data_IF_069640536711
#
_entry.id   IF_069640536711
#
_cell.length_a   1.000
_cell.length_b   1.000
_cell.length_c   1.000
_cell.angle_alpha   90.00
_cell.angle_beta   90.00
_cell.angle_gamma   90.00
#
_symmetry.space_group_name_H-M   'P 1'
#
loop_
_entity.id
_entity.type
_entity.pdbx_description
1 polymer ?
#
# COMPACT_ATOMS: atom_id res chain seq x y z
N UNK A 1 30.65 25.56 33.00
CA UNK A 1 30.21 25.40 32.11
C UNK A 1 29.85 23.96 31.84
N UNK A 2 28.53 23.64 31.61
CA UNK A 2 27.73 21.94 31.44
C UNK A 2 26.66 22.21 31.54
N UNK A 3 25.89 23.60 30.73
CA UNK A 3 24.50 23.61 30.55
C UNK A 3 24.38 23.95 29.00
N UNK A 4 25.67 23.70 28.25
CA UNK A 4 25.57 24.00 26.31
C UNK A 4 25.50 22.33 25.91
N UNK A 5 26.03 21.64 26.96
CA UNK A 5 26.13 20.04 26.18
C UNK A 5 24.88 19.43 26.07
N UNK A 6 24.16 19.33 27.25
CA UNK A 6 22.46 18.67 27.07
C UNK A 6 21.64 19.37 26.05
N UNK A 7 21.75 20.53 26.01
CA UNK A 7 21.06 21.23 24.10
C UNK A 7 21.23 20.76 23.26
N UNK A 8 22.11 20.42 22.90
CA UNK A 8 22.79 19.85 21.82
C UNK A 8 22.80 18.43 21.55
N UNK A 9 22.84 17.48 22.94
CA UNK A 9 22.22 16.12 22.71
C UNK A 9 20.83 16.09 22.18
N UNK A 10 19.80 16.67 23.03
CA UNK A 10 18.60 16.83 22.70
C UNK A 10 18.19 17.18 21.40
N UNK A 11 18.94 17.69 20.28
CA UNK A 11 18.46 18.37 18.78
C UNK A 11 19.04 17.33 17.82
N UNK A 12 19.98 15.95 18.41
CA UNK A 12 20.62 14.94 17.61
C UNK A 12 19.08 13.89 17.49
N UNK A 13 17.89 13.78 18.34
CA UNK A 13 17.35 12.59 18.85
C UNK A 13 16.55 12.26 17.54
N UNK A 14 16.53 13.39 17.09
CA UNK A 14 14.77 13.62 15.59
C UNK A 14 15.56 13.19 14.10
N UNK A 15 16.85 13.33 13.96
CA UNK A 15 17.30 13.10 12.80
C UNK A 15 17.86 11.62 12.46
N UNK A 16 16.72 11.30 11.73
CA UNK A 16 16.92 9.69 10.90
C UNK A 16 18.07 9.66 10.22
N UNK A 17 18.99 10.48 10.05
CA UNK A 17 20.46 10.73 9.70
C UNK A 17 21.73 9.98 9.51
N UNK A 18 21.80 8.78 9.28
CA UNK A 18 22.82 8.08 9.13
C UNK A 18 23.95 7.79 7.96
N UNK A 19 23.89 9.35 7.75
CA UNK A 19 25.35 9.38 7.07
C UNK A 19 26.37 10.59 6.44
N UNK A 20 27.76 10.03 6.81
CA UNK A 20 28.34 10.93 7.59
C UNK A 20 29.33 11.40 5.72
N UNK A 21 28.84 12.58 5.05
CA UNK A 21 29.66 12.82 3.74
C UNK A 21 31.22 14.02 4.07
N UNK A 22 31.60 13.98 5.21
CA UNK A 22 33.00 14.19 5.44
C UNK A 22 33.14 15.53 5.82
N UNK A 23 34.53 16.02 5.90
CA UNK A 23 34.85 17.64 6.59
C UNK A 23 35.08 18.52 5.97
N UNK A 24 35.10 19.31 5.55
CA UNK A 24 35.57 20.51 4.14
C UNK A 24 36.89 21.35 5.29
N UNK A 25 38.12 21.16 5.43
CA UNK A 25 38.72 22.10 6.09
C UNK A 25 39.18 23.99 5.14
N UNK A 26 37.99 24.66 5.68
CA UNK A 26 38.65 26.01 5.57
C UNK A 26 39.26 26.19 6.41
N UNK A 27 40.76 27.12 5.85
CA UNK A 27 41.91 27.72 6.43
C UNK A 27 41.56 28.95 6.97
N UNK A 28 40.35 29.09 8.10
CA UNK A 28 40.60 30.36 8.67
C UNK A 28 39.29 29.72 10.08
N UNK A 29 39.78 29.09 11.14
CA UNK A 29 39.40 28.85 12.30
C UNK A 29 37.90 29.07 13.11
N UNK A 30 37.33 28.57 11.91
CA UNK A 30 36.28 28.39 12.55
C UNK A 30 35.18 27.31 11.90
N UNK A 31 35.13 26.31 12.76
CA UNK A 31 34.52 25.24 12.47
C UNK A 31 32.94 25.44 12.18
N UNK A 32 32.49 25.10 11.18
CA UNK A 32 31.15 25.10 10.56
C UNK A 32 30.75 24.16 10.36
N UNK A 33 30.00 23.27 11.29
CA UNK A 33 29.86 21.89 11.13
C UNK A 33 28.09 22.39 10.14
N UNK A 34 28.37 21.28 9.16
CA UNK A 34 27.60 21.14 7.83
C UNK A 34 27.13 19.79 8.28
N UNK A 35 25.82 19.61 9.08
CA UNK A 35 25.08 18.50 9.29
C UNK A 35 24.67 18.40 7.50
N UNK A 36 24.72 17.63 6.10
CA UNK A 36 23.83 17.84 4.98
C UNK A 36 23.47 16.14 5.17
N UNK A 37 22.53 16.30 5.71
CA UNK A 37 21.45 14.69 5.60
C UNK A 37 22.02 14.30 4.14
N UNK A 38 22.21 13.26 4.24
CA UNK A 38 21.87 12.53 2.50
C UNK A 38 21.08 11.73 2.24
N UNK A 39 20.21 13.69 1.44
CA UNK A 39 18.67 13.43 1.05
C UNK A 39 18.50 12.14 0.38
N UNK A 40 17.82 11.18 0.60
CA UNK A 40 17.48 10.44 0.33
C UNK A 40 16.07 10.59 -0.80
N UNK A 41 16.80 10.65 -1.96
CA UNK A 41 16.42 11.09 -3.09
C UNK A 41 15.13 9.78 -3.38
N UNK A 42 13.87 8.99 -3.16
CA UNK A 42 13.30 8.34 -3.77
C UNK A 42 13.12 8.93 -5.28
N UNK A 43 13.12 8.09 -6.29
CA UNK A 43 12.70 8.62 -7.93
C UNK A 43 11.44 7.81 -7.62
N UNK A 44 10.73 8.41 -8.03
CA UNK A 44 9.17 8.55 -7.98
C UNK A 44 8.93 8.16 -10.11
N UNK A 45 9.20 6.77 -10.58
CA UNK A 45 8.57 6.47 -11.75
C UNK A 45 7.48 5.72 -12.38
N UNK A 46 7.00 5.61 -11.15
CA UNK A 46 5.31 5.06 -11.76
C UNK A 46 4.55 5.82 -12.63
N UNK A 47 3.57 4.99 -13.93
CA UNK A 47 3.90 6.02 -15.02
C UNK A 47 2.31 6.99 -14.81
N UNK A 48 0.99 6.32 -13.69
CA UNK A 48 0.32 7.22 -13.85
C UNK A 48 0.49 8.39 -12.77
N UNK A 49 2.10 8.79 -12.34
CA UNK A 49 1.43 9.47 -10.73
C UNK A 49 1.41 10.92 -11.56
N UNK A 50 1.59 11.50 -12.66
CA UNK A 50 1.01 13.21 -12.94
C UNK A 50 -0.27 12.69 -13.78
N UNK A 51 -1.08 11.68 -13.26
CA UNK A 51 -2.68 11.73 -13.54
C UNK A 51 -3.03 11.60 -12.11
N UNK A 52 -2.59 11.43 -10.74
CA UNK A 52 -2.37 11.42 -9.28
C UNK A 52 -2.86 13.03 -8.61
N UNK A 53 -3.87 13.56 -9.47
CA UNK A 53 -3.48 15.51 -8.97
C UNK A 53 -3.49 15.65 -7.81
N UNK A 54 -3.73 14.49 -6.60
CA UNK A 54 -3.80 14.91 -5.33
C UNK A 54 -2.14 14.68 -4.23
N UNK A 55 -1.38 13.94 -5.21
CA UNK A 55 -0.41 13.65 -5.20
C UNK A 55 0.71 15.24 -5.36
N UNK A 56 0.40 15.42 -6.32
CA UNK A 56 1.03 16.36 -7.94
C UNK A 56 0.24 17.36 -8.53
N UNK A 57 -0.11 17.98 -8.48
CA UNK A 57 -0.81 18.51 -8.96
C UNK A 57 0.01 19.90 -9.94
N UNK A 58 -0.05 19.32 -10.88
CA UNK A 58 0.44 19.82 -12.24
C UNK A 58 -0.02 20.99 -12.95
N UNK A 59 -1.32 21.10 -12.50
CA UNK A 59 -2.27 22.35 -12.90
C UNK A 59 -2.67 23.30 -12.04
N UNK A 60 -2.76 23.15 -10.73
CA UNK A 60 -2.54 23.75 -9.39
C UNK A 60 -2.16 23.75 -8.31
N UNK A 61 -0.98 24.71 -8.19
CA UNK A 61 0.16 24.24 -7.53
C UNK A 61 -0.57 24.57 -6.48
N UNK A 62 -0.01 23.79 -4.82
CA UNK A 62 -0.41 23.67 -3.84
C UNK A 62 -1.81 22.87 -3.52
N UNK A 63 -2.78 22.36 -4.46
CA UNK A 63 -3.75 21.83 -4.19
C UNK A 63 -3.65 20.31 -4.87
N UNK A 64 -2.26 19.81 -3.55
CA UNK A 64 -2.30 18.58 -3.51
C UNK A 64 -1.85 18.31 -2.23
N UNK A 65 -1.67 17.10 -1.63
CA UNK A 65 -1.58 16.65 -0.09
C UNK A 65 0.38 17.19 0.40
N UNK A 66 0.42 17.68 -1.16
CA UNK A 66 2.41 17.86 -0.83
C UNK A 66 3.12 17.09 -0.03
N UNK A 67 2.88 15.81 -0.89
CA UNK A 67 3.94 14.28 -0.07
C UNK A 67 5.17 14.68 -0.42
N UNK A 68 5.83 15.03 -1.81
CA UNK A 68 6.79 15.17 -2.50
C UNK A 68 8.18 15.24 -1.39
N UNK A 69 8.52 16.46 -0.47
CA UNK A 69 8.89 16.74 0.90
C UNK A 69 9.51 15.16 1.26
N UNK A 70 8.31 15.16 2.16
CA UNK A 70 8.70 13.72 2.71
C UNK A 70 9.08 12.46 2.07
N UNK A 71 8.65 12.15 0.77
CA UNK A 71 9.44 11.34 0.17
C UNK A 71 10.73 11.87 0.09
N UNK A 72 11.07 12.60 -0.49
CA UNK A 72 12.93 13.67 -0.57
C UNK A 72 13.50 13.36 1.01
N UNK A 73 12.58 13.16 2.13
CA UNK A 73 13.31 12.79 2.89
C UNK A 73 13.29 11.46 3.12
N UNK A 74 12.87 10.48 2.53
CA UNK A 74 12.91 9.21 2.95
C UNK A 74 11.83 8.88 3.96
N UNK A 75 11.33 9.24 3.69
CA UNK A 75 9.31 9.34 4.57
C UNK A 75 8.81 8.85 3.95
N UNK A 76 8.41 7.18 3.19
CA UNK A 76 7.42 6.47 2.30
C UNK A 76 6.42 5.58 3.50
N UNK A 77 6.31 5.28 4.68
CA UNK A 77 5.74 5.06 5.31
C UNK A 77 6.41 3.51 5.75
N UNK A 78 7.43 3.31 5.59
CA UNK A 78 8.14 1.80 5.64
C UNK A 78 8.01 1.39 7.19
N UNK A 79 7.71 0.29 7.60
CA UNK A 79 7.62 -0.14 8.97
C UNK A 79 6.30 -0.22 9.51
N UNK A 80 5.09 0.79 8.98
CA UNK A 80 3.86 0.91 9.15
C UNK A 80 2.91 0.00 8.62
N UNK A 81 1.96 -0.94 9.42
CA UNK A 81 0.64 -1.57 8.57
C UNK A 81 0.14 -0.80 8.66
N UNK A 82 -1.20 -0.77 7.42
CA UNK A 82 -2.85 0.12 7.86
C UNK A 82 -3.71 -0.84 7.15
N UNK A 83 -4.30 -0.88 7.94
CA UNK A 83 -5.41 -1.61 8.26
C UNK A 83 -6.46 -0.98 7.28
N UNK A 84 -7.50 -1.55 6.39
CA UNK A 84 -8.40 -1.08 5.54
C UNK A 84 -9.62 -1.85 5.86
N UNK A 85 -10.43 -1.26 6.91
CA UNK A 85 -11.60 -1.48 6.75
C UNK A 85 -12.80 -1.91 5.70
N UNK A 86 -12.72 -2.38 5.06
CA UNK A 86 -13.66 -2.41 3.45
C UNK A 86 -14.34 -3.86 3.57
N UNK A 87 -14.91 -4.47 2.36
CA UNK A 87 -15.35 -5.63 1.87
C UNK A 87 -14.11 -6.53 1.77
N UNK A 88 -13.06 -6.06 1.92
CA UNK A 88 -12.04 -6.44 1.42
C UNK A 88 -10.82 -6.16 0.53
N UNK A 89 -9.22 -6.43 0.39
CA UNK A 89 -8.40 -6.20 0.03
C UNK A 89 -7.98 -7.41 -1.23
N UNK A 90 -8.29 -6.90 -2.32
CA UNK A 90 -7.84 -8.16 -3.56
C UNK A 90 -6.02 -8.04 -3.60
N UNK A 91 -5.27 -9.57 -3.90
CA UNK A 91 -4.44 -9.78 -4.17
C UNK A 91 -3.64 -8.73 -5.46
N UNK A 92 -3.09 -7.73 -5.40
CA UNK A 92 -2.42 -6.96 -6.91
C UNK A 92 -1.02 -6.83 -7.11
N UNK A 93 -0.50 -6.45 -7.69
CA UNK A 93 0.69 -6.87 -7.79
C UNK A 93 1.80 -5.37 -7.72
N UNK A 94 0.64 -4.39 -7.44
CA UNK A 94 0.74 -2.91 -6.61
C UNK A 94 0.55 -2.78 -5.37
N UNK A 95 0.21 -3.83 -4.89
CA UNK A 95 -0.05 -3.51 -3.19
C UNK A 95 1.23 -4.65 -2.60
N UNK A 96 1.60 -4.43 -1.17
CA UNK A 96 2.17 -5.08 -0.11
C UNK A 96 1.32 -5.51 0.84
N UNK A 97 0.33 -6.56 0.46
CA UNK A 97 -0.84 -7.33 1.47
C UNK A 97 0.20 -8.38 2.64
N UNK A 98 -0.47 -7.79 3.78
CA UNK A 98 -0.06 -9.05 4.78
C UNK A 98 -1.37 -9.64 5.25
N UNK A 99 -1.25 -10.46 4.98
CA UNK A 99 -2.28 -11.77 4.37
C UNK A 99 -2.45 -12.50 6.03
N UNK A 100 -1.16 -12.02 7.48
CA UNK A 100 -1.68 -12.72 8.55
C UNK A 100 -2.50 -11.77 9.12
N UNK A 101 -3.06 -10.76 8.70
CA UNK A 101 -3.82 -9.49 9.63
C UNK A 101 -4.99 -9.26 8.25
N UNK A 102 -4.87 -10.10 7.78
CA UNK A 102 -6.29 -10.07 6.85
C UNK A 102 -7.73 -10.40 7.63
N UNK A 103 -8.47 -9.92 8.40
CA UNK A 103 -9.45 -10.15 9.18
C UNK A 103 -10.52 -10.24 8.72
N UNK A 104 -11.25 -9.85 7.31
CA UNK A 104 -11.93 -9.75 6.35
C UNK A 104 -12.30 -11.28 6.40
N UNK A 105 -11.18 -12.16 5.29
CA UNK A 105 -11.34 -13.51 5.01
C UNK A 105 -12.14 -14.32 6.11
N UNK A 106 -11.21 -14.69 7.43
CA UNK A 106 -11.58 -15.87 8.28
C UNK A 106 -12.77 -16.06 9.40
N UNK A 107 -13.12 -14.72 9.23
CA UNK A 107 -14.19 -14.56 10.78
C UNK A 107 -15.82 -14.43 9.85
N UNK A 108 -15.73 -14.32 8.68
CA UNK A 108 -17.39 -13.66 8.30
C UNK A 108 -17.93 -15.10 7.82
N UNK A 109 -19.23 -14.80 8.11
CA UNK A 109 -20.18 -15.78 7.49
C UNK A 109 -20.49 -16.28 6.43
N UNK A 110 -20.16 -15.13 5.10
CA UNK A 110 -19.69 -15.09 3.97
C UNK A 110 -18.57 -16.17 3.60
N UNK A 111 -17.29 -16.47 4.22
CA UNK A 111 -16.12 -17.43 4.18
C UNK A 111 -16.99 -18.92 3.94
N UNK A 112 -17.48 -19.20 5.12
CA UNK A 112 -18.51 -20.90 5.07
C UNK A 112 -19.43 -20.71 4.02
N UNK A 113 -20.56 -19.61 4.08
CA UNK A 113 -21.26 -19.80 3.01
C UNK A 113 -20.65 -19.73 1.32
N UNK A 114 -19.38 -19.18 1.15
CA UNK A 114 -18.37 -19.52 -0.25
C UNK A 114 -17.88 -20.74 -0.08
N UNK A 115 -17.23 -21.37 0.73
CA UNK A 115 -16.81 -22.92 1.07
C UNK A 115 -18.08 -23.54 0.70
N UNK A 116 -18.92 -23.50 1.17
CA UNK A 116 -20.26 -24.38 0.94
C UNK A 116 -20.73 -24.29 -0.69
N UNK A 117 -20.59 -23.09 -1.28
CA UNK A 117 -20.84 -22.69 -2.65
C UNK A 117 -19.82 -23.56 -3.36
N UNK A 118 -18.54 -23.27 -3.17
CA UNK A 118 -17.77 -23.87 -4.12
C UNK A 118 -17.90 -25.32 -4.11
N UNK A 119 -17.51 -26.33 -2.75
CA UNK A 119 -18.45 -27.42 -2.79
C UNK A 119 -19.77 -27.80 -3.42
N UNK A 120 -20.43 -27.33 -3.48
CA UNK A 120 -21.89 -27.76 -4.33
C UNK A 120 -21.19 -27.52 -5.76
N UNK A 121 -20.77 -26.73 -6.20
CA UNK A 121 -20.34 -26.45 -7.60
C UNK A 121 -19.23 -28.07 -8.39
N UNK A 122 -18.17 -28.13 -7.24
CA UNK A 122 -17.26 -28.97 -7.19
C UNK A 122 -18.36 -30.41 -7.60
N UNK A 123 -19.33 -30.45 -6.53
CA UNK A 123 -20.09 -31.59 -6.85
C UNK A 123 -20.63 -31.61 -8.27
N UNK A 124 -21.46 -30.73 -8.43
CA UNK A 124 -22.50 -30.28 -9.49
C UNK A 124 -21.57 -30.71 -10.82
N UNK A 125 -20.46 -30.16 -11.42
CA UNK A 125 -19.41 -30.47 -12.04
C UNK A 125 -19.26 -32.02 -12.28
N UNK A 126 -18.97 -32.75 -11.17
CA UNK A 126 -18.41 -34.39 -11.00
C UNK A 126 -19.99 -35.10 -11.71
N UNK A 127 -21.10 -34.54 -11.18
CA UNK A 127 -22.49 -35.17 -11.36
C UNK A 127 -22.27 -35.16 -13.18
N UNK A 128 -22.12 -33.66 -13.62
CA UNK A 128 -22.37 -33.68 -14.98
C UNK A 128 -21.48 -34.47 -15.72
N UNK A 129 -19.73 -34.94 -15.12
CA UNK A 129 -18.79 -35.59 -15.83
C UNK A 129 -19.74 -37.31 -15.81
N UNK A 130 -20.31 -37.73 -14.78
CA UNK A 130 -21.03 -38.98 -15.10
C UNK A 130 -22.42 -38.96 -15.56
N UNK A 131 -22.68 -37.79 -16.43
CA UNK A 131 -23.92 -38.02 -17.14
C UNK A 131 -25.16 -37.27 -17.10
N UNK A 132 -25.27 -37.29 -15.83
CA UNK A 132 -26.63 -36.32 -15.00
C UNK A 132 -27.07 -34.75 -15.94
N UNK A 133 -28.56 -35.09 -15.54
CA UNK A 133 -28.94 -33.69 -16.55
C UNK A 133 -28.03 -32.37 -16.22
N UNK A 134 -28.18 -31.64 -17.47
CA UNK A 134 -27.30 -30.10 -17.95
C UNK A 134 -28.22 -29.09 -16.85
N UNK A 135 -29.79 -28.93 -17.21
CA UNK A 135 -30.50 -28.27 -16.62
C UNK A 135 -30.38 -27.53 -15.95
N UNK A 136 -30.41 -28.34 -14.26
CA UNK A 136 -30.80 -27.80 -13.17
C UNK A 136 -28.53 -26.64 -12.85
N UNK A 137 -27.97 -27.69 -13.61
CA UNK A 137 -26.30 -27.06 -13.60
C UNK A 137 -25.88 -25.55 -14.76
N UNK A 138 -26.79 -25.74 -15.55
CA UNK A 138 -26.73 -24.54 -16.25
C UNK A 138 -27.54 -23.19 -15.54
N UNK A 139 -27.97 -23.39 -14.61
CA UNK A 139 -29.22 -22.76 -13.68
C UNK A 139 -28.14 -22.13 -12.43
N UNK A 140 -27.56 -23.54 -11.75
CA UNK A 140 -26.66 -23.14 -10.98
C UNK A 140 -24.83 -22.30 -11.30
N UNK A 141 -24.54 -22.60 -12.31
CA UNK A 141 -23.68 -21.73 -13.12
C UNK A 141 -23.91 -20.79 -13.37
N UNK A 142 -25.18 -20.04 -13.65
CA UNK A 142 -25.25 -18.84 -14.09
C UNK A 142 -25.53 -17.67 -12.89
N UNK A 143 -25.94 -18.41 -11.57
CA UNK A 143 -26.40 -17.78 -10.36
C UNK A 143 -24.89 -17.88 -9.58
N UNK A 144 -24.10 -18.56 -9.94
CA UNK A 144 -22.58 -18.51 -8.76
C UNK A 144 -21.82 -17.86 -9.86
N UNK A 145 -21.91 -17.10 -11.24
CA UNK A 145 -21.01 -16.73 -11.85
C UNK A 145 -21.66 -14.95 -11.85
N UNK A 146 -22.92 -14.77 -11.19
CA UNK A 146 -23.23 -13.62 -10.46
C UNK A 146 -22.48 -13.24 -9.31
N UNK A 147 -22.81 -14.00 -8.30
CA UNK A 147 -22.72 -14.22 -7.07
C UNK A 147 -20.94 -13.75 -6.94
N UNK A 148 -20.23 -14.50 -7.85
CA UNK A 148 -18.57 -14.26 -7.92
C UNK A 148 -18.18 -13.08 -8.43
N UNK A 149 -19.05 -12.28 -9.59
CA UNK A 149 -18.64 -11.09 -10.17
C UNK A 149 -19.15 -10.02 -9.02
N UNK A 150 -20.50 -9.87 -8.30
CA UNK A 150 -20.97 -8.81 -7.54
C UNK A 150 -19.68 -9.47 -6.18
N UNK A 151 -19.11 -10.30 -5.49
CA UNK A 151 -17.69 -10.33 -4.28
C UNK A 151 -16.74 -9.61 -5.10
N UNK A 152 -16.27 -9.93 -6.65
CA UNK A 152 -15.18 -9.32 -7.12
C UNK A 152 -15.56 -7.62 -6.83
N UNK A 153 -16.75 -7.31 -7.43
CA UNK A 153 -16.99 -5.98 -7.26
C UNK A 153 -16.84 -4.98 -6.28
N UNK A 154 -17.29 -6.11 -5.02
CA UNK A 154 -17.46 -6.21 -3.78
C UNK A 154 -16.00 -5.26 -3.33
N UNK A 155 -14.74 -6.17 -3.56
CA UNK A 155 -13.54 -6.16 -3.47
C UNK A 155 -12.59 -5.27 -4.13
N UNK A 156 -13.29 -4.56 -4.97
CA UNK A 156 -12.11 -3.67 -5.93
C UNK A 156 -12.25 -2.52 -5.06
N UNK A 157 -13.46 -2.09 -4.08
CA UNK A 157 -13.94 -0.83 -3.54
C UNK A 157 -12.14 -1.01 -2.31
N UNK A 158 -12.75 -1.77 -1.54
CA UNK A 158 -11.17 -1.87 -0.58
C UNK A 158 -9.75 -1.90 -1.13
N UNK A 159 -9.62 -2.60 -2.21
CA UNK A 159 -8.45 -2.42 -3.60
C UNK A 159 -7.88 -1.00 -3.65
N UNK A 160 -8.89 -0.09 -4.48
CA UNK A 160 -8.67 1.24 -4.75
C UNK A 160 -8.08 2.03 -3.04
N UNK A 161 -9.15 1.76 -2.10
CA UNK A 161 -8.57 2.68 -1.02
C UNK A 161 -7.16 2.32 -0.76
N UNK A 162 -7.40 1.14 -0.38
CA UNK A 162 -5.82 0.43 -0.41
C UNK A 162 -4.34 0.77 -1.58
N UNK A 163 -5.21 0.77 -2.63
CA UNK A 163 -3.97 1.65 -3.37
C UNK A 163 -3.60 3.28 -3.57
N UNK A 164 -4.68 3.71 -3.22
CA UNK A 164 -4.55 5.35 -2.71
C UNK A 164 -3.79 5.30 -1.21
N UNK A 165 -3.50 4.44 -0.35
CA UNK A 165 -2.76 4.77 0.75
C UNK A 165 -1.79 3.75 0.69
N UNK A 166 -1.27 3.06 0.03
CA UNK A 166 -0.26 2.18 -0.12
C UNK A 166 0.00 1.14 -1.28
N UNK A 167 -0.20 1.39 -2.41
CA UNK A 167 0.35 1.41 -3.58
C UNK A 167 1.85 1.47 -4.12
N UNK A 168 2.34 0.25 -4.31
CA UNK A 168 3.63 0.42 -4.05
C UNK A 168 4.86 0.73 -5.94
N UNK A 169 5.92 1.98 -4.98
CA UNK A 169 6.97 2.35 -6.31
C UNK A 169 7.43 0.83 -6.68
N UNK A 170 6.80 0.31 -7.72
CA UNK A 170 7.63 -0.43 -8.70
C UNK A 170 7.84 -0.07 -10.21
N UNK A 171 6.94 0.75 -10.23
CA UNK A 171 6.86 1.02 -11.77
C UNK A 171 6.35 1.00 -12.54
N UNK A 172 5.06 -0.11 -12.10
CA UNK A 172 3.74 0.10 -12.36
C UNK A 172 2.46 0.87 -11.82
N UNK A 173 1.34 1.07 -12.70
CA UNK A 173 0.21 1.92 -12.23
C UNK A 173 0.45 3.08 -11.73
N UNK A 174 0.14 3.14 -10.25
CA UNK A 174 -0.14 4.31 -9.16
C UNK A 174 1.01 4.06 -8.64
N UNK A 175 0.93 5.34 -7.63
CA UNK A 175 1.86 5.20 -6.42
C UNK A 175 0.91 5.55 -5.16
N UNK A 176 1.33 4.83 -4.01
CA UNK A 176 0.65 5.24 -2.68
C UNK A 176 1.17 6.54 -2.23
N UNK A 177 0.19 7.09 -1.06
CA UNK A 177 0.85 8.02 -0.24
C UNK A 177 2.07 7.41 0.67
N UNK A 178 1.75 6.47 1.20
CA UNK A 178 2.84 5.58 1.87
C UNK A 178 3.11 4.31 1.05
N UNK A 179 3.80 4.57 -0.07
CA UNK A 179 4.33 3.31 -0.96
C UNK A 179 4.93 2.11 -0.11
N UNK A 180 5.52 2.58 0.82
CA UNK A 180 6.38 1.73 1.81
C UNK A 180 5.72 1.03 2.80
N UNK A 181 4.35 1.20 2.83
CA UNK A 181 3.57 0.67 3.86
C UNK A 181 3.39 -0.74 3.48
N UNK A 182 3.05 -1.96 4.67
CA UNK A 182 2.11 -2.71 4.45
C UNK A 182 0.91 -2.33 4.68
N UNK A 183 -0.25 -2.80 3.68
CA UNK A 183 -1.86 -3.45 4.08
C UNK A 183 -2.29 -4.59 4.26
N UNK A 184 -3.24 -4.21 5.44
CA UNK A 184 -3.79 -5.39 6.24
C UNK A 184 -5.61 -4.71 5.84
N UNK A 185 -6.22 -5.92 5.33
CA UNK A 185 -7.97 -5.57 5.07
C UNK A 185 -8.44 -7.37 4.92
#
# INVERSE_FOLDING_TARGET
>A
MALILDKILFFLSTMKCTQFIGVVFIWVSKFLWFTECATCSIGIDDPELNRLWYLKNNWRNGYDMNVLPAWRSCVNGSGVTVGVVDKGVQDHTDLNINRNLDYGKRQSVTYWADQLILEQNRQNQQRLRYGYNRQPQQRWNSAYNIIQRRKQESLKHGTRVAGIVAAKQNGLGIVGIAFGAEIAG
#
